data_IF_971846569669
#
_entry.id   IF_971846569669
#
_cell.length_a   1.000
_cell.length_b   1.000
_cell.length_c   1.000
_cell.angle_alpha   90.00
_cell.angle_beta   90.00
_cell.angle_gamma   90.00
#
_symmetry.space_group_name_H-M   'P 1'
#
loop_
_entity.id
_entity.type
_entity.pdbx_description
1 polymer ?
#
# COMPACT_ATOMS: atom_id res chain seq x y z
N UNK A 1 -12.82 8.56 -30.25
CA UNK A 1 -13.26 6.99 -30.00
C UNK A 1 -13.78 7.25 -28.27
N UNK A 2 -14.68 6.50 -28.40
CA UNK A 2 -15.78 6.72 -26.64
C UNK A 2 -14.36 6.15 -25.53
N UNK A 3 -15.05 6.96 -24.48
CA UNK A 3 -14.22 6.63 -23.52
C UNK A 3 -14.85 5.66 -22.99
N UNK A 4 -15.19 3.77 -23.29
CA UNK A 4 -15.57 2.93 -22.53
C UNK A 4 -14.78 2.20 -21.84
N UNK A 5 -14.62 2.21 -20.56
CA UNK A 5 -14.43 1.68 -18.95
C UNK A 5 -14.16 1.65 -18.02
N UNK A 6 -15.15 2.54 -17.44
CA UNK A 6 -14.83 3.16 -16.08
C UNK A 6 -16.15 3.01 -15.18
N UNK A 7 -17.35 2.92 -16.09
CA UNK A 7 -18.68 2.75 -15.35
C UNK A 7 -19.21 0.96 -14.73
N UNK A 8 -17.92 0.16 -14.78
CA UNK A 8 -18.01 -1.04 -14.68
C UNK A 8 -16.84 -1.67 -13.08
N UNK A 9 -16.68 -0.60 -12.48
CA UNK A 9 -16.38 -0.61 -10.93
C UNK A 9 -17.09 -0.02 -10.17
N UNK A 10 -18.31 -0.50 -9.90
CA UNK A 10 -18.95 -0.34 -8.79
C UNK A 10 -18.76 -1.03 -7.92
N UNK A 11 -18.51 0.12 -6.83
CA UNK A 11 -18.03 -0.63 -5.62
C UNK A 11 -19.25 -1.44 -4.91
N UNK A 12 -19.14 -2.24 -3.90
CA UNK A 12 -20.38 -2.55 -3.41
C UNK A 12 -20.43 -1.74 -2.24
N UNK A 13 -21.35 -1.15 -1.37
CA UNK A 13 -21.80 -0.24 -0.72
C UNK A 13 -22.06 -1.26 0.55
N UNK A 14 -22.75 -2.38 -0.09
CA UNK A 14 -23.33 -3.17 1.43
C UNK A 14 -22.25 -3.85 1.97
N UNK A 15 -20.88 -3.92 1.59
CA UNK A 15 -19.77 -4.73 2.20
C UNK A 15 -19.15 -4.18 3.42
N UNK A 16 -19.39 -2.46 3.19
CA UNK A 16 -18.64 -2.04 4.85
C UNK A 16 -20.05 -1.25 5.21
N UNK A 17 -19.41 -1.02 6.60
CA UNK A 17 -20.51 0.63 6.93
C UNK A 17 -19.85 1.80 7.13
N UNK A 18 -20.17 3.00 7.18
CA UNK A 18 -19.82 4.00 7.99
C UNK A 18 -20.19 4.44 9.70
N UNK A 19 -18.89 4.05 10.00
CA UNK A 19 -18.58 4.29 11.68
C UNK A 19 -18.47 5.59 12.03
N UNK A 20 -18.75 6.33 13.01
CA UNK A 20 -17.66 7.63 14.03
C UNK A 20 -16.38 6.94 14.16
N UNK A 21 -15.71 8.15 13.78
CA UNK A 21 -14.14 7.66 14.62
C UNK A 21 -13.85 7.71 16.08
N UNK A 22 -14.80 8.32 17.01
CA UNK A 22 -14.77 8.21 18.16
C UNK A 22 -15.32 7.00 18.85
N UNK A 23 -16.06 6.13 18.27
CA UNK A 23 -16.36 5.48 18.63
C UNK A 23 -15.75 3.89 18.74
N UNK A 24 -15.68 3.41 19.65
CA UNK A 24 -14.53 2.32 20.28
C UNK A 24 -14.60 1.32 19.09
N UNK A 25 -13.27 0.76 18.42
CA UNK A 25 -13.43 0.27 17.63
C UNK A 25 -13.25 -1.23 17.55
N UNK A 26 -14.28 -1.61 17.90
CA UNK A 26 -13.91 -3.18 19.02
C UNK A 26 -14.41 -4.05 18.24
N UNK A 27 -15.06 -4.23 16.83
CA UNK A 27 -14.69 -4.50 15.47
C UNK A 27 -13.66 -5.37 15.24
N UNK A 28 -13.18 -4.31 14.58
CA UNK A 28 -11.54 -4.44 13.81
C UNK A 28 -10.66 -5.21 14.73
N UNK A 29 -10.29 -4.85 16.58
CA UNK A 29 -9.61 -5.32 17.10
C UNK A 29 -9.95 -6.72 17.35
N UNK A 30 -11.34 -7.07 17.25
CA UNK A 30 -11.80 -8.52 16.94
C UNK A 30 -11.49 -9.08 16.00
N UNK A 31 -11.56 -8.18 14.99
CA UNK A 31 -11.16 -9.01 13.73
C UNK A 31 -9.43 -9.34 13.68
N UNK A 32 -8.63 -8.54 14.01
CA UNK A 32 -7.44 -8.39 14.15
C UNK A 32 -7.12 -9.67 15.22
N UNK A 33 -7.47 -9.72 16.29
CA UNK A 33 -7.55 -10.77 17.16
C UNK A 33 -7.45 -12.12 16.88
N UNK A 34 -8.54 -12.29 15.85
CA UNK A 34 -8.69 -13.88 15.41
C UNK A 34 -8.10 -13.99 14.34
N UNK A 35 -6.68 -13.24 13.60
CA UNK A 35 -5.96 -13.39 12.78
C UNK A 35 -4.32 -13.83 13.33
N UNK A 36 -3.91 -15.11 13.01
CA UNK A 36 -2.68 -15.49 13.15
C UNK A 36 -1.67 -14.48 13.37
N UNK A 37 -0.43 -14.55 14.18
CA UNK A 37 0.26 -13.68 13.86
C UNK A 37 1.20 -13.32 13.22
N UNK A 38 1.26 -14.64 12.12
CA UNK A 38 1.78 -14.10 10.86
C UNK A 38 1.06 -13.48 9.88
N UNK A 39 -0.36 -13.35 10.01
CA UNK A 39 -0.97 -12.62 8.79
C UNK A 39 -0.98 -11.21 9.21
N UNK A 40 -1.20 -11.00 10.39
CA UNK A 40 -1.23 -9.57 11.39
C UNK A 40 0.40 -9.35 10.54
N UNK A 41 1.59 -9.70 10.90
CA UNK A 41 2.95 -9.04 10.62
C UNK A 41 2.68 -8.79 8.84
N UNK A 42 2.01 -9.93 8.16
CA UNK A 42 2.32 -9.09 6.40
C UNK A 42 1.35 -7.92 6.50
N UNK A 43 -0.08 -8.47 7.15
CA UNK A 43 -0.77 -7.13 7.10
C UNK A 43 -0.15 -5.40 7.09
N UNK A 44 1.01 -5.73 8.40
CA UNK A 44 1.17 -4.76 8.99
C UNK A 44 2.52 -3.85 8.08
N UNK A 45 3.13 -5.09 7.46
CA UNK A 45 4.59 -4.87 6.44
C UNK A 45 3.74 -4.49 4.51
N UNK A 46 2.84 -4.64 4.63
CA UNK A 46 2.16 -3.60 3.58
C UNK A 46 1.70 -2.77 3.91
N UNK A 47 0.73 -1.89 5.36
CA UNK A 47 0.69 -0.83 5.23
C UNK A 47 1.92 0.04 5.65
N UNK A 48 2.83 -0.34 5.65
CA UNK A 48 4.52 0.08 6.01
C UNK A 48 4.37 0.75 4.73
N UNK A 49 4.76 -0.17 3.63
CA UNK A 49 5.19 0.06 2.22
C UNK A 49 4.17 1.07 1.92
N UNK A 50 2.93 1.03 1.80
CA UNK A 50 2.05 2.12 1.57
C UNK A 50 2.12 3.42 1.98
N UNK A 51 2.43 3.54 3.91
CA UNK A 51 2.34 4.79 4.14
C UNK A 51 3.57 5.33 3.70
N UNK A 52 5.11 4.75 3.63
CA UNK A 52 5.60 5.00 3.64
C UNK A 52 6.26 5.24 1.91
N UNK A 53 5.31 5.38 0.98
CA UNK A 53 6.16 5.21 -0.11
C UNK A 53 6.91 4.74 -0.68
N UNK A 54 7.11 3.25 0.23
CA UNK A 54 8.14 2.20 -0.10
C UNK A 54 8.31 1.92 -1.29
N UNK A 55 8.70 1.81 -2.53
CA UNK A 55 8.82 1.55 -3.97
C UNK A 55 9.74 0.65 -3.46
N UNK A 56 9.53 -1.16 -3.86
CA UNK A 56 10.87 -1.94 -3.76
C UNK A 56 11.62 -2.49 -4.94
N UNK A 57 10.97 -1.06 -6.13
CA UNK A 57 11.47 -1.67 -7.48
C UNK A 57 12.66 -0.25 -7.36
N UNK A 58 12.90 0.69 -6.68
CA UNK A 58 13.43 1.78 -6.84
C UNK A 58 14.53 1.63 -5.56
N UNK A 59 14.19 1.01 -4.41
CA UNK A 59 15.43 1.36 -3.53
C UNK A 59 16.66 0.37 -3.96
N UNK A 60 16.59 -0.46 -4.29
CA UNK A 60 17.84 -1.33 -4.59
C UNK A 60 18.67 -1.46 -5.71
N UNK A 61 17.98 -0.22 -6.95
CA UNK A 61 19.52 0.05 -7.47
C UNK A 61 20.59 0.10 -7.37
N UNK A 62 21.33 -0.68 -6.91
CA UNK A 62 23.18 -0.36 -6.36
C UNK A 62 23.32 0.78 -7.56
N UNK A 63 23.48 1.98 -6.74
CA UNK A 63 24.23 3.24 -7.35
C UNK A 63 26.21 2.54 -7.58
N UNK A 64 26.37 2.57 -8.46
CA UNK A 64 27.59 2.19 -9.02
C UNK A 64 28.09 3.97 -9.29
N UNK A 65 29.12 4.65 -8.47
CA UNK A 65 29.31 5.83 -9.40
C UNK A 65 30.51 5.41 -9.90
N UNK A 66 30.37 5.47 -10.80
CA UNK A 66 31.68 5.78 -12.04
C UNK A 66 32.22 7.29 -12.41
N UNK A 67 32.95 7.24 -12.45
CA UNK A 67 33.91 7.90 -12.37
C UNK A 67 34.18 8.59 -14.01
N UNK A 68 33.77 9.54 -14.93
CA UNK A 68 34.00 9.90 -16.15
C UNK A 68 35.12 11.01 -16.21
N UNK A 69 36.16 10.29 -17.43
CA UNK A 69 37.00 11.08 -17.74
C UNK A 69 36.37 12.04 -18.84
N UNK A 70 37.04 13.52 -18.87
CA UNK A 70 36.70 14.76 -19.40
C UNK A 70 37.33 14.57 -20.41
N UNK A 71 37.27 14.19 -21.54
CA UNK A 71 37.72 14.60 -23.27
C UNK A 71 38.77 15.75 -23.14
N UNK A 72 39.79 15.56 -24.05
CA UNK A 72 40.06 16.87 -24.49
C UNK A 72 39.82 17.73 -25.24
N UNK A 73 40.03 18.75 -25.26
CA UNK A 73 39.13 19.89 -26.03
C UNK A 73 40.34 19.91 -27.66
#
# INVERSE_FOLDING_TARGET
MSNKKLDSFQFNHHVFSVTSLTEEDTEDKTYWLHKSPRDRLIALEYLRQIMYSYDPNTTRLQRVFEIAQLPPR
#
